data_IF_772958635710
#
_entry.id   IF_772958635710
#
_cell.length_a   1.000
_cell.length_b   1.000
_cell.length_c   1.000
_cell.angle_alpha   90.00
_cell.angle_beta   90.00
_cell.angle_gamma   90.00
#
_symmetry.space_group_name_H-M   'P 1'
#
loop_
_entity.id
_entity.type
_entity.pdbx_description
1 polymer ?
#
# COMPACT_ATOMS: atom_id res chain seq x y z
N UNK A 1 79.99 -3.56 -20.23
CA UNK A 1 80.65 -1.86 -19.64
C UNK A 1 79.98 -2.04 -18.28
N UNK A 2 80.43 -2.40 -17.33
CA UNK A 2 80.50 -2.30 -15.67
C UNK A 2 80.19 -0.94 -15.43
N UNK A 3 79.98 -0.79 -14.19
CA UNK A 3 78.89 -0.83 -13.33
C UNK A 3 79.07 0.26 -12.54
N UNK A 4 77.74 0.52 -10.98
CA UNK A 4 77.84 1.25 -9.67
C UNK A 4 76.89 1.97 -10.30
N UNK A 5 76.17 1.69 -8.86
CA UNK A 5 76.78 1.78 -6.96
C UNK A 5 75.28 1.09 -6.59
N UNK A 6 75.43 0.69 -5.10
CA UNK A 6 74.96 0.83 -4.01
C UNK A 6 75.09 1.35 -3.04
N UNK A 7 74.25 2.20 -2.54
CA UNK A 7 74.62 2.74 -0.76
C UNK A 7 73.08 3.78 -1.29
N UNK A 8 72.09 3.36 0.15
CA UNK A 8 71.74 4.48 0.46
C UNK A 8 70.18 3.95 0.84
N UNK A 9 70.03 2.82 1.47
CA UNK A 9 68.87 2.53 2.13
C UNK A 9 69.06 1.48 3.79
N UNK A 10 69.43 2.75 4.36
CA UNK A 10 69.55 2.45 6.35
C UNK A 10 69.14 3.85 6.76
N UNK A 11 68.01 4.27 6.59
CA UNK A 11 68.08 5.44 7.45
C UNK A 11 66.58 5.99 7.65
N UNK A 12 65.39 5.11 7.52
CA UNK A 12 64.01 5.55 7.72
C UNK A 12 63.28 4.47 7.83
N UNK A 13 63.93 3.63 9.93
CA UNK A 13 63.42 2.53 10.38
C UNK A 13 63.56 3.08 11.81
N UNK A 14 63.44 4.29 12.38
CA UNK A 14 63.47 4.70 13.44
C UNK A 14 62.44 5.77 13.87
N UNK A 15 61.70 6.22 12.73
CA UNK A 15 60.41 7.53 13.59
C UNK A 15 59.25 6.86 13.19
N UNK A 16 58.57 5.76 13.38
CA UNK A 16 57.27 5.01 13.13
C UNK A 16 56.54 4.29 14.68
N UNK A 17 57.13 4.71 15.84
CA UNK A 17 57.26 4.26 17.23
C UNK A 17 56.59 5.41 18.15
N UNK A 18 56.23 6.16 17.92
CA UNK A 18 55.72 7.40 18.78
C UNK A 18 54.25 8.53 18.59
N UNK A 19 53.53 7.54 18.25
CA UNK A 19 51.51 8.32 18.41
C UNK A 19 50.60 7.43 18.62
N UNK A 20 50.75 6.33 19.03
CA UNK A 20 49.66 5.32 19.60
C UNK A 20 49.10 5.84 21.10
N UNK A 21 48.43 7.18 21.21
CA UNK A 21 48.02 7.38 22.23
C UNK A 21 46.30 6.66 22.21
N UNK A 22 46.39 6.05 23.76
CA UNK A 22 45.45 5.21 23.70
C UNK A 22 44.13 6.57 23.71
N UNK A 23 43.24 5.91 22.36
CA UNK A 23 42.08 6.78 22.69
C UNK A 23 41.57 6.11 24.67
N UNK A 24 41.34 7.57 25.36
CA UNK A 24 40.90 6.83 26.42
C UNK A 24 39.23 7.15 26.06
N UNK A 25 38.65 6.05 25.72
CA UNK A 25 37.41 5.92 25.80
C UNK A 25 36.79 6.19 26.82
N UNK A 26 36.38 7.78 27.18
CA UNK A 26 35.48 8.27 28.38
C UNK A 26 34.48 7.35 28.84
N UNK A 27 34.85 6.35 29.55
CA UNK A 27 33.43 5.01 30.35
C UNK A 27 32.82 6.55 30.95
N UNK A 28 31.92 6.61 30.65
CA UNK A 28 30.70 7.47 31.39
C UNK A 28 30.65 7.00 32.75
N UNK A 29 31.40 7.06 33.41
CA UNK A 29 31.26 7.01 35.22
C UNK A 29 29.80 6.88 35.51
N UNK A 30 29.62 5.57 36.38
CA UNK A 30 28.18 5.09 36.66
C UNK A 30 28.40 6.21 38.11
N UNK A 31 27.10 6.98 38.13
CA UNK A 31 26.65 7.98 39.25
C UNK A 31 25.97 7.12 40.08
N UNK A 32 25.24 7.63 40.89
CA UNK A 32 23.89 7.78 41.59
C UNK A 32 23.29 8.72 41.56
N UNK A 33 21.91 8.96 40.73
CA UNK A 33 21.01 10.56 40.66
C UNK A 33 20.66 10.94 42.00
N UNK A 34 21.30 11.68 42.56
CA UNK A 34 20.53 12.64 44.19
C UNK A 34 19.28 13.17 43.45
N UNK A 35 19.39 13.53 41.83
CA UNK A 35 17.81 14.43 42.08
C UNK A 35 18.29 14.31 40.18
N UNK A 36 16.51 14.49 39.86
CA UNK A 36 16.79 14.54 37.89
C UNK A 36 16.00 16.04 37.70
N UNK A 37 16.64 16.73 36.93
CA UNK A 37 15.67 17.84 36.42
C UNK A 37 15.47 17.40 35.02
N UNK A 38 14.32 18.27 34.21
CA UNK A 38 14.65 18.26 33.02
C UNK A 38 14.39 19.69 32.47
N UNK A 39 15.34 20.31 31.66
CA UNK A 39 15.71 21.65 30.93
C UNK A 39 14.96 21.60 29.90
N UNK A 40 14.54 22.38 29.47
CA UNK A 40 13.67 22.93 27.46
C UNK A 40 12.83 22.48 27.73
N UNK A 41 11.99 22.13 28.44
CA UNK A 41 10.71 21.93 27.99
C UNK A 41 9.65 23.51 27.90
N UNK A 42 8.74 23.29 27.09
CA UNK A 42 7.65 24.94 26.93
C UNK A 42 6.11 24.56 26.74
N UNK A 43 5.89 23.40 26.32
CA UNK A 43 4.46 22.39 26.66
C UNK A 43 4.11 21.61 27.57
N UNK A 44 5.18 20.44 27.35
CA UNK A 44 5.35 19.26 28.23
C UNK A 44 5.36 19.34 29.59
N UNK A 45 5.23 18.56 30.58
CA UNK A 45 5.05 18.46 32.17
C UNK A 45 6.32 18.20 32.34
N UNK A 46 7.06 18.40 33.45
CA UNK A 46 8.33 17.64 33.94
C UNK A 46 7.64 16.15 34.14
N UNK A 47 6.45 16.32 34.77
CA UNK A 47 5.61 15.07 35.59
C UNK A 47 5.30 14.06 34.25
N UNK A 48 5.35 14.74 33.01
CA UNK A 48 5.07 13.75 31.47
C UNK A 48 6.34 12.73 31.48
N UNK A 49 7.16 13.75 31.44
CA UNK A 49 8.65 12.97 30.60
C UNK A 49 9.29 11.77 31.72
N UNK A 50 8.60 12.21 33.05
CA UNK A 50 9.22 11.25 34.24
C UNK A 50 8.36 9.95 34.29
N UNK A 51 6.89 9.93 33.73
CA UNK A 51 6.27 9.07 33.21
C UNK A 51 6.69 7.98 32.28
N UNK A 52 7.67 8.57 31.17
CA UNK A 52 8.37 7.48 30.38
C UNK A 52 9.89 7.67 30.87
N UNK A 53 10.25 8.18 31.55
CA UNK A 53 11.45 7.99 32.09
C UNK A 53 12.41 6.94 33.04
N UNK A 54 13.13 6.18 32.47
CA UNK A 54 12.93 4.08 33.50
C UNK A 54 13.84 4.64 34.47
N UNK A 55 14.19 6.05 34.94
CA UNK A 55 15.48 6.24 35.48
C UNK A 55 14.51 7.17 36.75
N UNK A 56 14.60 6.74 38.27
CA UNK A 56 14.18 7.23 39.46
C UNK A 56 15.24 8.13 39.88
N UNK A 57 15.09 8.93 41.08
CA UNK A 57 16.18 9.12 42.03
C UNK A 57 16.45 8.46 43.04
N UNK A 58 17.55 8.53 43.20
CA UNK A 58 17.94 7.15 43.79
C UNK A 58 18.85 5.94 42.98
N UNK A 59 18.51 6.17 41.67
CA UNK A 59 18.88 5.34 40.63
C UNK A 59 20.52 5.40 40.32
N UNK A 60 21.15 4.41 40.20
CA UNK A 60 22.44 3.57 39.42
C UNK A 60 21.99 4.40 37.76
N UNK A 61 22.64 5.69 37.34
CA UNK A 61 22.88 5.47 36.30
C UNK A 61 23.87 5.32 35.48
N UNK A 62 23.97 4.60 34.44
CA UNK A 62 25.21 4.17 33.89
C UNK A 62 24.81 4.46 32.18
N UNK A 63 25.63 4.15 30.83
CA UNK A 63 25.19 4.18 29.53
C UNK A 63 24.60 3.26 29.16
N UNK A 64 24.07 2.38 29.65
CA UNK A 64 22.95 1.35 29.19
C UNK A 64 22.03 1.81 29.82
N UNK A 65 21.34 2.08 30.67
CA UNK A 65 20.17 2.79 31.23
C UNK A 65 20.11 4.40 30.88
N UNK A 66 21.49 5.22 30.53
CA UNK A 66 21.36 5.95 29.63
C UNK A 66 20.73 5.92 28.10
N UNK A 67 21.17 4.94 27.42
CA UNK A 67 20.46 5.06 26.29
C UNK A 67 19.49 4.04 26.10
N UNK A 68 18.70 3.68 27.21
CA UNK A 68 17.14 2.89 27.26
C UNK A 68 16.23 4.40 27.39
N UNK A 69 16.83 4.96 28.71
CA UNK A 69 16.34 6.20 28.96
C UNK A 69 15.88 7.47 27.48
N UNK A 70 17.20 7.57 27.04
CA UNK A 70 16.76 8.25 25.48
C UNK A 70 16.09 7.73 24.21
N UNK A 71 16.12 6.55 24.28
CA UNK A 71 15.11 5.98 23.37
C UNK A 71 13.84 5.60 23.82
N UNK A 72 13.82 5.57 25.27
CA UNK A 72 12.07 5.61 25.98
C UNK A 72 11.19 6.89 25.84
N UNK A 73 12.19 8.04 25.31
CA UNK A 73 11.83 9.79 25.22
C UNK A 73 12.08 9.78 23.95
N UNK A 74 12.65 9.27 23.05
CA UNK A 74 12.34 9.92 21.55
C UNK A 74 11.25 8.94 21.18
N UNK A 75 10.95 8.00 21.67
CA UNK A 75 9.63 6.60 21.15
C UNK A 75 8.60 7.83 21.48
N UNK A 76 8.20 8.63 22.51
CA UNK A 76 7.36 9.29 22.61
C UNK A 76 7.00 10.05 21.46
N UNK A 77 7.62 10.46 20.46
CA UNK A 77 7.84 11.51 19.40
C UNK A 77 7.59 12.59 19.93
N UNK A 78 7.66 13.51 21.01
CA UNK A 78 7.75 14.50 21.74
C UNK A 78 8.99 15.31 21.55
N UNK A 79 10.03 14.81 21.31
CA UNK A 79 11.33 15.43 21.18
C UNK A 79 12.03 15.61 19.50
N UNK A 80 12.64 16.44 19.67
CA UNK A 80 13.66 16.47 18.46
C UNK A 80 14.64 16.11 18.70
N UNK A 81 15.09 16.79 19.99
CA UNK A 81 16.55 16.59 20.52
C UNK A 81 16.26 15.71 22.26
N UNK A 82 17.14 15.10 22.54
CA UNK A 82 17.54 14.94 23.93
C UNK A 82 18.18 14.49 24.52
N UNK A 83 19.26 15.05 25.16
CA UNK A 83 20.55 14.78 26.01
C UNK A 83 20.59 14.57 27.33
N UNK A 84 21.82 14.17 28.04
CA UNK A 84 21.53 13.47 29.39
C UNK A 84 22.87 14.14 29.74
N UNK A 85 22.73 15.11 30.65
CA UNK A 85 23.98 15.80 31.35
C UNK A 85 24.45 15.05 32.76
N UNK A 86 25.65 15.34 33.33
CA UNK A 86 25.57 15.53 34.47
C UNK A 86 26.50 16.62 35.25
N UNK A 87 25.65 16.72 36.49
CA UNK A 87 26.35 18.03 37.26
C UNK A 87 26.20 17.42 38.72
N UNK A 88 27.08 17.14 38.87
CA UNK A 88 27.67 16.58 40.03
C UNK A 88 27.25 15.19 40.41
N UNK A 89 25.96 14.93 41.41
CA UNK A 89 25.20 13.63 41.20
C UNK A 89 23.86 14.08 40.75
N UNK A 90 23.35 15.06 40.21
CA UNK A 90 22.05 15.23 39.83
C UNK A 90 22.34 15.16 38.29
N UNK A 91 20.87 14.36 37.50
CA UNK A 91 20.95 14.14 36.14
C UNK A 91 19.90 15.49 35.33
N UNK A 92 20.65 16.02 34.69
CA UNK A 92 19.84 16.72 33.44
C UNK A 92 19.55 16.27 32.37
N UNK A 93 18.31 16.48 32.30
CA UNK A 93 17.49 15.85 30.89
C UNK A 93 17.54 17.30 30.17
N UNK A 94 18.40 17.43 28.94
CA UNK A 94 18.12 18.85 28.29
C UNK A 94 17.62 18.11 27.26
N UNK A 95 15.87 18.63 26.94
CA UNK A 95 14.61 18.08 25.93
C UNK A 95 14.35 19.43 24.63
N UNK A 96 14.33 19.20 23.63
CA UNK A 96 14.01 19.94 22.64
C UNK A 96 13.03 19.65 22.07
N UNK A 97 11.59 20.37 22.15
CA UNK A 97 10.04 20.12 22.39
C UNK A 97 9.60 20.07 20.49
N UNK A 98 9.36 19.36 20.08
CA UNK A 98 8.87 18.94 18.61
C UNK A 98 7.62 20.22 18.84
N UNK A 99 7.83 21.02 17.53
CA UNK A 99 6.08 22.10 17.77
C UNK A 99 5.15 21.27 17.38
N UNK A 100 3.54 22.03 18.07
CA UNK A 100 2.41 21.28 17.72
C UNK A 100 2.00 22.06 16.29
N UNK A 101 1.23 21.40 15.54
CA UNK A 101 0.73 22.44 14.50
C UNK A 101 -0.54 22.61 15.03
N UNK A 102 -0.61 23.99 14.65
CA UNK A 102 -1.41 24.82 14.77
C UNK A 102 -2.49 25.14 14.05
N UNK A 103 -1.98 25.46 12.39
CA UNK A 103 -3.24 24.89 11.49
C UNK A 103 -2.91 23.81 10.37
N UNK A 104 -3.31 23.55 9.80
CA UNK A 104 -3.26 22.59 8.67
C UNK A 104 -4.09 22.97 7.62
N UNK A 105 -3.50 23.35 6.53
CA UNK A 105 -4.15 23.93 4.87
C UNK A 105 -3.82 23.45 4.04
N UNK A 106 -5.05 22.95 3.20
CA UNK A 106 -4.94 22.23 1.67
C UNK A 106 -4.94 23.49 1.31
N UNK A 107 -4.63 23.58 -0.38
CA UNK A 107 -4.49 24.45 -1.45
C UNK A 107 -4.39 23.99 -2.64
N UNK A 108 -5.36 23.85 -3.74
CA UNK A 108 -5.11 23.40 -4.95
C UNK A 108 -5.74 21.90 -5.37
N UNK A 109 -6.10 21.56 -4.94
CA UNK A 109 -6.95 19.90 -4.92
C UNK A 109 -8.45 20.42 -4.61
N UNK A 110 -8.36 20.03 -6.54
CA UNK A 110 -9.93 20.27 -6.78
C UNK A 110 -10.09 18.79 -7.29
N UNK A 111 -9.56 17.81 -8.11
CA UNK A 111 -9.78 16.56 -8.37
C UNK A 111 -10.03 15.23 -6.48
N UNK A 112 -9.49 15.94 -5.59
CA UNK A 112 -9.69 15.13 -4.50
C UNK A 112 -10.68 16.33 -3.07
N UNK A 113 -11.75 15.92 -2.40
CA UNK A 113 -12.14 17.02 -1.28
C UNK A 113 -10.99 16.73 -0.12
N UNK A 114 -11.37 18.65 -0.02
CA UNK A 114 -10.43 18.42 1.08
C UNK A 114 -10.84 17.77 2.28
N UNK A 115 -12.42 17.42 2.95
CA UNK A 115 -12.69 17.03 3.77
C UNK A 115 -12.18 15.32 3.86
N UNK A 116 -12.30 14.81 2.53
CA UNK A 116 -11.22 13.76 2.61
C UNK A 116 -9.92 12.97 3.09
N UNK A 117 -9.23 14.18 2.39
CA UNK A 117 -7.77 14.46 2.57
C UNK A 117 -7.66 14.58 3.31
N UNK A 118 -8.36 15.66 4.59
CA UNK A 118 -8.18 16.48 6.27
C UNK A 118 -8.38 14.59 7.36
N UNK A 119 -9.67 13.86 6.81
CA UNK A 119 -9.51 12.99 7.67
C UNK A 119 -8.56 11.93 7.61
N UNK A 120 -8.04 11.30 5.63
CA UNK A 120 -6.88 10.86 5.35
C UNK A 120 -5.36 11.12 6.34
N UNK A 121 -5.39 12.40 6.39
CA UNK A 121 -4.45 13.26 7.31
C UNK A 121 -3.85 13.19 8.72
N UNK A 122 -5.52 13.27 8.99
CA UNK A 122 -5.90 12.86 10.39
C UNK A 122 -5.45 11.26 11.26
N UNK A 123 -5.67 10.45 10.32
CA UNK A 123 -5.59 9.39 10.72
C UNK A 123 -4.14 8.93 10.85
N UNK A 124 -3.36 9.88 10.18
CA UNK A 124 -1.98 9.51 10.01
C UNK A 124 -1.31 10.27 10.81
N UNK A 125 -1.73 11.11 11.80
CA UNK A 125 -1.33 11.66 12.72
C UNK A 125 -1.09 13.30 12.74
N UNK A 126 -1.13 14.01 11.23
CA UNK A 126 -1.42 15.34 10.58
C UNK A 126 -2.61 15.89 10.71
N UNK A 127 -2.41 16.58 11.84
CA UNK A 127 -3.56 17.37 12.05
C UNK A 127 -3.49 18.72 12.81
N UNK A 128 -4.13 19.34 13.39
CA UNK A 128 -4.24 20.51 14.13
C UNK A 128 -4.40 20.17 15.37
N UNK A 129 -3.57 20.68 16.28
CA UNK A 129 -3.16 20.00 17.40
C UNK A 129 -2.09 19.26 17.93
N UNK A 130 -1.72 18.34 16.70
CA UNK A 130 -0.67 16.58 16.96
C UNK A 130 0.85 17.47 16.69
N UNK A 131 1.55 16.38 17.07
CA UNK A 131 2.94 17.04 16.91
C UNK A 131 3.50 16.89 15.84
N UNK A 132 3.94 17.93 15.41
CA UNK A 132 4.48 18.38 14.10
C UNK A 132 6.16 17.34 14.12
N UNK A 133 6.00 15.96 13.26
CA UNK A 133 7.28 15.47 13.28
C UNK A 133 7.39 15.85 11.58
N UNK A 134 8.50 16.02 11.03
CA UNK A 134 8.99 16.27 9.23
C UNK A 134 9.12 14.72 8.56
N UNK A 135 9.26 13.70 9.24
CA UNK A 135 9.38 12.75 8.52
C UNK A 135 7.69 12.26 8.12
N UNK A 136 6.89 12.85 9.48
CA UNK A 136 5.42 12.45 8.76
C UNK A 136 4.90 13.04 7.61
N UNK A 137 5.41 14.14 7.61
CA UNK A 137 4.83 15.38 6.44
C UNK A 137 5.85 14.78 5.54
N UNK A 138 6.65 14.13 5.51
CA UNK A 138 7.08 14.25 4.06
C UNK A 138 6.19 12.39 3.43
N UNK A 139 6.11 11.54 4.11
CA UNK A 139 5.43 10.27 4.08
C UNK A 139 4.02 10.80 3.53
N UNK A 140 3.31 11.52 4.23
CA UNK A 140 2.38 11.77 3.75
C UNK A 140 2.03 12.92 2.41
N UNK A 141 3.14 13.31 1.85
CA UNK A 141 3.53 13.79 1.04
C UNK A 141 3.35 13.18 -0.06
N UNK A 142 4.14 11.80 -0.21
CA UNK A 142 4.34 10.95 -0.45
C UNK A 142 3.13 10.25 -0.91
N UNK A 143 2.21 9.65 0.04
CA UNK A 143 1.06 9.15 -0.30
C UNK A 143 0.07 9.88 -1.05
N UNK A 144 0.15 11.24 -0.61
CA UNK A 144 -1.01 12.36 -1.67
C UNK A 144 -0.66 12.11 -2.84
N UNK A 145 0.96 12.14 -3.10
CA UNK A 145 1.14 12.25 -4.75
C UNK A 145 0.73 10.61 -5.58
N UNK A 146 1.05 9.93 -4.56
CA UNK A 146 0.68 8.46 -4.69
C UNK A 146 -1.06 8.41 -5.37
N UNK A 147 -1.76 8.87 -4.32
CA UNK A 147 -3.23 9.12 -4.28
C UNK A 147 -3.42 9.85 -5.69
N UNK A 148 -2.82 11.23 -6.33
CA UNK A 148 -2.90 11.38 -7.47
C UNK A 148 -2.80 10.94 -8.57
N UNK A 149 -1.89 10.32 -8.93
CA UNK A 149 -1.37 9.06 -9.41
C UNK A 149 -2.52 8.25 -9.45
N UNK A 150 -2.78 7.20 -8.66
CA UNK A 150 -3.73 6.71 -9.25
C UNK A 150 -4.89 7.52 -9.66
N UNK A 151 -4.84 8.50 -9.57
CA UNK A 151 -6.37 9.34 -10.71
C UNK A 151 -5.58 9.73 -12.09
N UNK A 152 -4.78 9.15 -12.34
CA UNK A 152 -3.91 9.75 -13.64
C UNK A 152 -3.39 11.13 -13.19
N UNK A 153 -3.18 11.71 -12.27
CA UNK A 153 -2.80 13.03 -12.20
C UNK A 153 -1.18 12.83 -12.06
N UNK A 154 -0.23 12.37 -12.59
CA UNK A 154 1.56 11.70 -12.71
C UNK A 154 2.22 13.29 -12.65
N UNK A 155 1.53 14.20 -13.09
CA UNK A 155 2.27 16.00 -12.61
C UNK A 155 2.38 16.34 -11.57
N UNK A 156 1.20 16.52 -10.58
CA UNK A 156 1.27 16.43 -9.83
C UNK A 156 2.33 17.04 -8.61
N UNK A 157 2.27 17.96 -8.33
CA UNK A 157 3.46 18.36 -7.06
C UNK A 157 2.53 19.26 -5.97
N UNK A 158 3.38 18.88 -4.48
CA UNK A 158 2.85 19.09 -3.34
C UNK A 158 4.04 19.45 -2.97
N UNK A 159 3.95 20.86 -2.67
CA UNK A 159 4.74 21.70 -1.75
C UNK A 159 4.93 21.96 -0.35
N UNK A 160 4.79 21.48 0.84
CA UNK A 160 5.17 21.56 2.08
C UNK A 160 5.75 22.84 2.53
N UNK A 161 4.67 23.83 3.20
CA UNK A 161 5.63 24.97 3.65
C UNK A 161 5.03 25.22 5.18
N UNK A 162 6.18 25.08 5.73
CA UNK A 162 6.32 25.44 7.31
C UNK A 162 6.55 26.51 8.21
N UNK A 163 5.23 27.35 8.74
CA UNK A 163 6.06 29.00 9.52
C UNK A 163 5.96 28.53 11.15
N UNK A 164 6.85 28.92 11.53
CA UNK A 164 7.12 28.65 13.00
C UNK A 164 6.18 29.52 13.34
N UNK A 165 5.73 29.39 14.85
CA UNK A 165 4.83 30.44 15.61
C UNK A 165 5.50 30.61 16.53
N UNK A 166 4.66 31.90 17.71
CA UNK A 166 4.84 31.85 19.37
C UNK A 166 4.31 30.37 19.70
N UNK A 167 5.08 30.12 21.32
CA UNK A 167 4.51 29.12 22.49
C UNK A 167 5.10 27.37 21.56
N UNK A 168 6.10 27.66 20.42
CA UNK A 168 6.49 25.86 20.25
C UNK A 168 5.24 25.50 18.83
N UNK A 169 4.63 26.43 18.29
CA UNK A 169 3.63 25.84 17.12
C UNK A 169 4.15 25.91 15.55
N UNK A 170 3.78 25.16 14.74
CA UNK A 170 3.52 25.70 13.24
C UNK A 170 2.59 25.64 12.47
N UNK A 171 2.27 26.54 11.40
CA UNK A 171 1.41 26.23 10.67
C UNK A 171 1.95 25.38 9.69
N UNK A 172 1.19 24.46 9.07
CA UNK A 172 1.30 23.88 8.00
C UNK A 172 0.37 23.91 6.64
N UNK A 173 0.96 24.35 5.50
CA UNK A 173 0.58 24.89 4.13
C UNK A 173 1.02 23.59 2.80
N UNK A 174 0.43 22.61 2.43
CA UNK A 174 0.12 22.09 1.20
C UNK A 174 -0.23 22.72 0.19
N UNK A 175 0.62 22.99 -0.65
CA UNK A 175 0.61 23.96 -1.92
C UNK A 175 0.47 22.68 -2.78
N UNK A 176 -1.37 22.34 -3.18
CA UNK A 176 -1.26 21.43 -4.42
C UNK A 176 -1.33 21.80 -5.59
N UNK A 177 0.13 21.43 -6.67
CA UNK A 177 -0.42 21.84 -7.98
C UNK A 177 -1.01 20.74 -8.78
N UNK A 178 -1.97 20.53 -8.98
CA UNK A 178 -2.61 19.03 -9.55
C UNK A 178 -2.22 18.43 -11.28
N UNK A 179 -2.04 19.47 -11.89
CA UNK A 179 -1.28 19.15 -12.87
C UNK A 179 -3.04 18.67 -13.96
N UNK A 180 -2.29 18.21 -15.19
CA UNK A 180 -3.44 17.53 -16.32
C UNK A 180 -3.18 16.27 -15.85
N UNK A 181 -4.51 15.10 -16.20
CA UNK A 181 -4.14 14.26 -16.59
C UNK A 181 -3.49 13.45 -17.33
N UNK A 182 -3.02 12.58 -17.56
CA UNK A 182 -2.25 11.84 -18.35
C UNK A 182 -3.27 11.43 -19.56
N UNK A 183 -2.71 11.58 -20.81
CA UNK A 183 -3.71 10.68 -21.56
C UNK A 183 -3.07 9.31 -22.16
N UNK A 184 -4.49 8.65 -22.58
CA UNK A 184 -3.83 6.70 -22.98
C UNK A 184 -3.57 7.06 -24.56
N UNK A 185 -2.74 6.69 -25.22
CA UNK A 185 -2.08 7.22 -26.51
C UNK A 185 -2.30 5.73 -27.33
N UNK A 186 -1.56 4.95 -26.30
CA UNK A 186 -1.84 3.77 -27.34
C UNK A 186 -2.12 2.52 -26.24
N UNK A 187 -2.94 1.62 -26.41
CA UNK A 187 -3.34 0.18 -26.04
C UNK A 187 -2.83 -1.07 -26.64
N UNK A 188 -1.84 -1.73 -26.21
CA UNK A 188 -1.27 -2.86 -27.19
C UNK A 188 -1.82 -4.41 -26.11
N UNK A 189 -2.56 -5.53 -26.89
CA UNK A 189 -2.33 -6.30 -26.37
C UNK A 189 -1.56 -7.14 -27.03
N UNK A 190 -0.71 -8.12 -26.52
CA UNK A 190 0.51 -9.06 -26.98
C UNK A 190 -0.01 -10.40 -26.62
N UNK A 191 -0.08 -11.52 -27.32
CA UNK A 191 -0.59 -12.93 -27.46
C UNK A 191 -1.71 -12.92 -27.99
N UNK A 192 -2.51 -12.12 -28.38
CA UNK A 192 -3.95 -12.79 -29.17
C UNK A 192 -3.49 -12.95 -30.49
N UNK A 193 -4.11 -14.52 -31.01
CA UNK A 193 -3.73 -14.42 -31.89
C UNK A 193 -5.45 -15.25 -32.57
N UNK A 194 -6.58 -15.48 -32.16
CA UNK A 194 -7.59 -15.72 -32.22
C UNK A 194 -8.10 -14.24 -32.42
N UNK A 195 -8.36 -13.19 -31.45
CA UNK A 195 -9.19 -12.57 -31.72
C UNK A 195 -8.28 -11.28 -31.63
N UNK A 196 -8.94 -10.24 -32.62
CA UNK A 196 -8.16 -8.68 -33.07
C UNK A 196 -8.48 -7.66 -31.49
N UNK A 197 -7.92 -6.85 -31.84
CA UNK A 197 -7.37 -5.66 -30.64
C UNK A 197 -8.75 -4.81 -30.49
N UNK A 198 -9.45 -4.33 -31.24
CA UNK A 198 -10.88 -3.62 -31.75
C UNK A 198 -12.01 -4.47 -30.95
N UNK A 199 -11.75 -5.73 -31.33
CA UNK A 199 -12.95 -7.21 -30.57
C UNK A 199 -12.89 -6.96 -29.21
N UNK A 200 -11.52 -7.08 -28.66
CA UNK A 200 -10.87 -7.15 -27.47
C UNK A 200 -11.17 -6.14 -26.43
N UNK A 201 -11.02 -5.06 -27.02
CA UNK A 201 -11.20 -3.53 -26.52
C UNK A 201 -12.34 -3.24 -26.83
N UNK A 202 -13.85 -3.47 -27.27
CA UNK A 202 -15.21 -2.98 -27.81
C UNK A 202 -15.71 -2.97 -26.35
N UNK A 203 -15.59 -3.30 -25.13
CA UNK A 203 -16.50 -2.70 -23.86
C UNK A 203 -15.60 -2.06 -22.82
N UNK A 204 -14.38 -1.72 -23.02
CA UNK A 204 -13.15 -1.26 -22.51
C UNK A 204 -13.79 0.01 -22.50
N UNK A 205 -13.65 0.64 -20.76
CA UNK A 205 -14.18 2.15 -20.25
C UNK A 205 -12.83 2.92 -20.75
N UNK A 206 -11.66 2.75 -20.87
CA UNK A 206 -10.08 3.38 -21.41
C UNK A 206 -10.01 3.26 -22.93
N UNK A 207 -10.18 4.19 -23.60
CA UNK A 207 -9.73 4.77 -25.15
C UNK A 207 -8.65 5.27 -24.90
N UNK A 208 -8.05 5.09 -26.48
CA UNK A 208 -7.04 6.13 -27.04
C UNK A 208 -7.54 7.52 -27.27
N UNK A 209 -7.25 8.48 -27.21
CA UNK A 209 -7.37 9.61 -27.35
C UNK A 209 -7.81 9.49 -28.99
N UNK A 210 -9.55 10.16 -29.01
CA UNK A 210 -10.46 10.28 -30.18
C UNK A 210 -10.67 11.73 -29.90
N UNK A 211 -11.55 12.31 -31.27
CA UNK A 211 -12.29 13.69 -31.41
C UNK A 211 -12.73 13.62 -30.10
N UNK A 212 -13.47 12.61 -29.86
CA UNK A 212 -14.62 12.52 -28.79
C UNK A 212 -14.38 12.49 -27.65
N UNK A 213 -13.12 12.43 -27.17
CA UNK A 213 -12.43 12.02 -25.86
C UNK A 213 -12.57 13.12 -25.29
N UNK A 214 -12.71 14.68 -25.70
CA UNK A 214 -13.03 15.85 -24.99
C UNK A 214 -14.15 15.97 -23.98
N UNK A 215 -15.05 14.81 -24.52
CA UNK A 215 -16.26 14.67 -23.65
C UNK A 215 -16.69 14.09 -23.00
N UNK A 216 -15.95 13.05 -23.33
CA UNK A 216 -16.70 11.63 -22.83
C UNK A 216 -15.39 11.28 -22.05
N UNK A 217 -14.31 11.92 -21.48
CA UNK A 217 -12.71 11.72 -20.89
C UNK A 217 -12.74 10.20 -20.85
N UNK A 218 -12.45 9.43 -21.84
CA UNK A 218 -12.36 8.15 -21.73
C UNK A 218 -10.76 7.76 -22.38
N UNK A 219 -9.99 8.98 -22.61
CA UNK A 219 -8.33 8.85 -22.79
C UNK A 219 -7.92 9.17 -21.52
N UNK A 220 -8.49 9.37 -20.50
CA UNK A 220 -7.68 9.27 -19.13
C UNK A 220 -7.74 8.11 -18.22
N UNK A 221 -6.38 8.15 -18.38
CA UNK A 221 -6.24 6.87 -17.34
C UNK A 221 -6.45 6.45 -15.53
N UNK A 222 -6.93 6.07 -15.28
CA UNK A 222 -7.45 5.34 -13.85
C UNK A 222 -6.89 3.69 -13.71
N UNK A 223 -6.47 3.74 -12.50
CA UNK A 223 -5.86 2.28 -12.40
C UNK A 223 -7.58 1.35 -11.90
N UNK A 224 -8.47 2.08 -11.39
CA UNK A 224 -9.73 1.37 -11.32
C UNK A 224 -10.28 0.90 -12.64
N UNK A 225 -10.68 1.98 -14.09
CA UNK A 225 -10.75 1.81 -15.07
C UNK A 225 -9.85 0.28 -15.79
N UNK A 226 -8.71 0.09 -15.94
CA UNK A 226 -7.73 -0.49 -16.15
C UNK A 226 -7.95 -1.49 -15.22
N UNK A 227 -8.88 -1.78 -13.97
CA UNK A 227 -8.64 -3.04 -13.40
C UNK A 227 -10.04 -3.66 -14.16
N UNK A 228 -10.97 -3.04 -14.01
CA UNK A 228 -12.36 -3.32 -14.60
C UNK A 228 -12.24 -3.77 -16.66
N UNK A 229 -11.22 -3.19 -16.96
CA UNK A 229 -11.21 -3.52 -18.69
C UNK A 229 -9.82 -5.04 -18.43
N UNK A 230 -9.42 -5.03 -17.37
CA UNK A 230 -8.67 -6.36 -17.47
C UNK A 230 -9.38 -7.68 -17.07
N UNK A 231 -10.26 -7.32 -16.18
CA UNK A 231 -11.44 -8.40 -15.55
C UNK A 231 -12.44 -8.52 -17.15
N UNK A 232 -13.00 -7.81 -17.46
CA UNK A 232 -13.80 -7.75 -19.17
C UNK A 232 -12.95 -8.72 -20.46
N UNK A 233 -11.78 -8.71 -20.24
CA UNK A 233 -11.19 -8.88 -20.93
C UNK A 233 -10.41 -10.73 -20.97
N UNK A 234 -10.48 -10.85 -19.31
CA UNK A 234 -10.60 -12.33 -18.79
C UNK A 234 -11.87 -12.70 -19.60
N UNK A 235 -12.89 -12.23 -18.54
CA UNK A 235 -13.97 -12.84 -18.74
C UNK A 235 -14.70 -13.05 -20.66
N UNK A 236 -14.19 -12.33 -21.39
CA UNK A 236 -14.03 -12.31 -22.70
C UNK A 236 -13.52 -14.17 -23.29
N UNK A 237 -13.09 -14.25 -22.60
CA UNK A 237 -11.65 -15.22 -23.36
C UNK A 237 -12.38 -17.02 -22.14
N UNK A 238 -12.75 -16.35 -20.92
CA UNK A 238 -12.90 -17.37 -20.08
C UNK A 238 -14.89 -17.55 -20.35
N UNK A 239 -15.50 -16.63 -21.40
CA UNK A 239 -17.16 -16.93 -21.58
C UNK A 239 -16.87 -18.01 -23.10
N UNK A 240 -15.82 -17.84 -23.65
CA UNK A 240 -15.72 -18.67 -25.17
C UNK A 240 -15.20 -19.83 -25.04
N UNK A 241 -14.56 -20.53 -23.71
CA UNK A 241 -13.99 -21.46 -23.30
C UNK A 241 -12.71 -22.20 -22.97
N UNK A 242 -12.01 -20.19 -22.92
CA UNK A 242 -10.52 -20.33 -22.74
C UNK A 242 -10.12 -20.63 -21.27
N UNK A 243 -10.22 -21.47 -20.83
CA UNK A 243 -10.43 -21.72 -18.93
C UNK A 243 -9.06 -21.64 -18.35
N UNK A 244 -7.99 -21.79 -19.44
CA UNK A 244 -6.47 -21.67 -18.76
C UNK A 244 -5.84 -20.13 -19.26
N UNK A 245 -6.95 -19.48 -19.66
CA UNK A 245 -6.36 -17.82 -19.77
C UNK A 245 -5.72 -17.40 -18.69
N UNK A 246 -5.25 -16.27 -19.32
CA UNK A 246 -4.13 -15.58 -17.63
C UNK A 246 -3.91 -14.89 -18.68
N UNK A 247 -3.35 -13.38 -17.94
CA UNK A 247 -3.07 -12.20 -18.05
C UNK A 247 -1.81 -12.13 -17.74
N UNK A 248 -0.37 -12.37 -18.67
CA UNK A 248 0.79 -12.45 -17.61
C UNK A 248 1.81 -11.48 -17.20
N UNK A 249 1.64 -10.11 -17.67
CA UNK A 249 1.62 -9.29 -17.10
C UNK A 249 0.79 -8.08 -17.93
N UNK A 250 0.59 -6.57 -16.94
CA UNK A 250 0.31 -5.51 -17.62
C UNK A 250 1.04 -4.46 -17.35
N UNK A 251 1.89 -3.42 -18.22
CA UNK A 251 2.80 -2.31 -17.92
C UNK A 251 2.14 -1.49 -18.78
N UNK A 252 2.25 -0.37 -17.81
CA UNK A 252 2.27 1.20 -18.18
C UNK A 252 2.89 1.90 -18.31
N UNK A 253 3.35 2.54 -19.33
CA UNK A 253 4.63 3.27 -19.47
C UNK A 253 4.14 4.79 -19.56
N UNK A 254 5.01 5.87 -19.24
CA UNK A 254 4.49 7.04 -19.42
C UNK A 254 5.73 7.91 -19.35
N UNK A 255 4.99 8.98 -20.71
CA UNK A 255 6.59 9.66 -21.55
C UNK A 255 7.18 10.64 -20.49
N UNK A 256 8.38 10.73 -20.32
CA UNK A 256 9.04 11.99 -19.91
C UNK A 256 8.70 13.44 -19.45
N UNK A 257 7.22 13.66 -20.23
CA UNK A 257 6.75 14.85 -19.63
C UNK A 257 5.34 14.70 -19.13
N UNK A 258 5.14 13.80 -18.95
CA UNK A 258 3.90 13.06 -17.95
C UNK A 258 2.34 13.26 -18.47
N UNK A 259 2.49 13.50 -19.99
CA UNK A 259 1.29 13.69 -20.14
C UNK A 259 0.74 12.60 -21.32
N UNK A 260 1.47 11.66 -21.49
CA UNK A 260 0.42 10.67 -22.69
C UNK A 260 1.37 9.28 -21.56
N UNK A 261 1.21 8.02 -21.74
CA UNK A 261 0.73 6.75 -21.22
C UNK A 261 0.10 6.00 -22.44
N UNK A 262 1.01 4.78 -22.35
CA UNK A 262 1.35 3.62 -23.21
C UNK A 262 0.55 2.10 -22.14
N UNK A 263 0.05 1.71 -22.66
CA UNK A 263 -0.73 0.56 -22.23
C UNK A 263 -0.12 -1.13 -22.88
N UNK A 264 0.53 -1.54 -22.12
CA UNK A 264 0.93 -2.88 -22.97
C UNK A 264 0.27 -4.56 -21.65
N UNK A 265 -0.49 -5.03 -22.61
CA UNK A 265 -1.09 -6.02 -21.86
C UNK A 265 -0.63 -7.40 -22.46
N UNK A 266 0.06 -8.06 -22.04
CA UNK A 266 0.66 -9.67 -22.54
C UNK A 266 -0.04 -10.83 -21.70
N UNK A 267 -1.09 -11.43 -23.01
CA UNK A 267 -1.86 -12.82 -22.58
C UNK A 267 -1.22 -13.86 -23.08
N UNK A 268 -1.70 -14.82 -22.38
CA UNK A 268 -1.83 -16.32 -22.62
C UNK A 268 -3.08 -16.76 -22.73
N UNK A 269 -3.43 -16.90 -24.22
CA UNK A 269 -5.21 -16.98 -24.78
C UNK A 269 -5.92 -18.89 -24.00
N UNK A 270 -4.48 -19.54 -24.59
CA UNK A 270 -4.86 -20.96 -23.74
C UNK A 270 -5.53 -21.60 -25.35
N UNK A 271 -6.16 -22.16 -24.80
CA UNK A 271 -7.16 -23.34 -25.49
C UNK A 271 -8.58 -23.36 -25.05
N UNK A 272 -9.11 -23.87 -26.13
CA UNK A 272 -10.90 -24.15 -25.94
C UNK A 272 -11.46 -25.26 -25.11
N UNK A 273 -12.04 -25.20 -23.79
CA UNK A 273 -11.92 -26.29 -23.26
C UNK A 273 -13.75 -26.64 -23.41
N UNK A 274 -14.44 -27.92 -23.64
CA UNK A 274 -15.91 -28.47 -23.18
C UNK A 274 -15.80 -28.95 -22.26
N UNK A 275 -17.27 -28.66 -21.44
CA UNK A 275 -17.66 -29.65 -19.94
C UNK A 275 -17.76 -30.47 -20.52
N UNK A 276 -17.20 -31.48 -19.57
CA UNK A 276 -17.09 -33.28 -19.57
C UNK A 276 -18.53 -33.62 -18.59
N UNK A 277 -18.17 -33.42 -17.35
CA UNK A 277 -19.21 -33.81 -16.67
C UNK A 277 -19.71 -32.23 -15.60
N UNK A 278 -21.04 -32.58 -15.06
CA UNK A 278 -21.60 -31.49 -14.66
C UNK A 278 -21.86 -32.14 -12.88
N UNK A 279 -21.44 -32.12 -11.77
CA UNK A 279 -21.72 -33.35 -10.59
C UNK A 279 -22.08 -31.63 -9.19
N UNK A 280 -22.60 -32.89 -8.63
CA UNK A 280 -23.24 -31.83 -7.78
C UNK A 280 -22.99 -32.78 -5.91
N UNK A 281 -21.75 -31.86 -5.16
CA UNK A 281 -21.43 -32.55 -4.07
C UNK A 281 -21.99 -31.61 -2.80
N UNK A 282 -21.54 -32.26 -1.73
CA UNK A 282 -21.91 -31.85 -0.30
C UNK A 282 -23.27 -31.87 0.12
N UNK A 283 -23.83 -31.35 1.37
CA UNK A 283 -25.16 -30.78 1.93
C UNK A 283 -26.23 -30.69 1.05
N UNK A 284 -27.04 -31.40 0.41
CA UNK A 284 -27.96 -31.05 -0.45
C UNK A 284 -29.77 -31.51 0.29
N UNK A 285 -30.12 -29.83 0.67
CA UNK A 285 -31.36 -29.92 1.84
C UNK A 285 -32.62 -29.98 0.80
N UNK A 286 -32.49 -30.34 -0.34
CA UNK A 286 -33.71 -30.44 -1.63
C UNK A 286 -32.77 -31.87 -2.10
N UNK A 287 -33.72 -32.45 -2.83
CA UNK A 287 -33.41 -33.30 -3.91
C UNK A 287 -32.38 -32.79 -5.02
N UNK A 288 -31.73 -33.34 -5.41
CA UNK A 288 -30.63 -33.37 -6.73
C UNK A 288 -31.21 -33.19 -7.80
N UNK A 289 -32.15 -33.64 -8.09
CA UNK A 289 -32.78 -33.44 -9.63
C UNK A 289 -33.33 -32.02 -9.63
N UNK A 290 -33.39 -31.13 -8.54
CA UNK A 290 -34.18 -30.09 -8.39
C UNK A 290 -33.45 -28.92 -8.91
N UNK A 291 -32.13 -29.14 -8.04
CA UNK A 291 -30.91 -28.60 -8.19
C UNK A 291 -30.14 -28.76 -10.27
N UNK A 292 -30.20 -29.62 -10.22
CA UNK A 292 -29.54 -30.23 -12.05
C UNK A 292 -30.82 -29.18 -12.48
N UNK A 293 -31.95 -29.30 -12.65
CA UNK A 293 -33.23 -28.18 -13.28
C UNK A 293 -32.14 -26.69 -13.49
N UNK A 294 -31.64 -26.41 -12.38
CA UNK A 294 -30.99 -25.00 -12.21
C UNK A 294 -30.01 -25.18 -13.05
N UNK A 295 -28.86 -26.16 -13.14
CA UNK A 295 -27.92 -26.21 -14.06
C UNK A 295 -27.93 -25.45 -15.38
N UNK A 296 -27.47 -24.37 -15.69
CA UNK A 296 -27.03 -23.91 -16.97
C UNK A 296 -26.00 -24.55 -18.06
N UNK A 297 -24.66 -24.63 -17.22
CA UNK A 297 -23.71 -24.96 -17.70
C UNK A 297 -23.66 -26.55 -18.38
N UNK A 298 -24.27 -27.21 -19.34
CA UNK A 298 -24.13 -28.42 -19.96
C UNK A 298 -22.74 -29.17 -20.10
N UNK A 299 -22.87 -30.40 -19.91
CA UNK A 299 -21.75 -31.50 -20.86
C UNK A 299 -22.11 -31.11 -22.54
N UNK A 300 -20.87 -31.44 -23.19
CA UNK A 300 -21.28 -31.14 -24.47
C UNK A 300 -20.52 -29.63 -24.75
N UNK A 301 -20.83 -29.09 -23.98
CA UNK A 301 -20.86 -27.80 -24.48
C UNK A 301 -19.79 -26.54 -24.26
N UNK A 302 -19.33 -25.86 -25.07
CA UNK A 302 -17.95 -24.86 -24.48
C UNK A 302 -18.45 -24.57 -23.41
N UNK A 303 -17.01 -24.37 -22.25
CA UNK A 303 -17.09 -23.94 -21.06
C UNK A 303 -17.48 -22.23 -21.31
N UNK A 304 -17.82 -21.51 -20.02
CA UNK A 304 -18.65 -20.14 -19.93
C UNK A 304 -18.43 -20.17 -18.85
N UNK A 305 -17.85 -19.06 -18.01
CA UNK A 305 -17.79 -18.66 -16.71
C UNK A 305 -18.95 -18.03 -16.60
N UNK A 306 -19.53 -17.61 -17.37
CA UNK A 306 -20.55 -16.68 -17.11
C UNK A 306 -21.87 -17.45 -16.59
N UNK A 307 -21.75 -19.03 -17.71
CA UNK A 307 -23.15 -19.96 -17.40
C UNK A 307 -22.54 -20.75 -15.72
N UNK A 308 -21.47 -20.48 -15.22
CA UNK A 308 -20.70 -20.90 -14.02
C UNK A 308 -21.75 -20.02 -13.14
N UNK A 309 -21.34 -19.11 -13.36
CA UNK A 309 -21.09 -18.13 -12.01
C UNK A 309 -23.24 -17.82 -12.06
N UNK A 310 -23.70 -17.78 -13.32
CA UNK A 310 -25.46 -17.95 -13.48
C UNK A 310 -26.05 -18.87 -12.50
N UNK A 311 -25.11 -20.27 -12.70
CA UNK A 311 -26.29 -21.66 -12.25
C UNK A 311 -25.80 -21.37 -10.58
N UNK A 312 -24.31 -21.05 -10.22
CA UNK A 312 -24.11 -21.02 -8.43
C UNK A 312 -25.02 -19.81 -8.02
N UNK A 313 -25.51 -18.83 -8.65
CA UNK A 313 -26.58 -17.79 -8.22
C UNK A 313 -27.64 -18.64 -7.77
N UNK A 314 -28.28 -18.77 -9.00
CA UNK A 314 -29.68 -19.89 -9.45
C UNK A 314 -29.69 -20.54 -8.32
N UNK A 315 -28.73 -21.08 -7.99
CA UNK A 315 -28.97 -22.64 -6.47
C UNK A 315 -28.82 -21.78 -5.18
N UNK A 316 -27.70 -21.08 -5.58
CA UNK A 316 -27.93 -20.08 -3.91
C UNK A 316 -28.96 -19.31 -3.74
N UNK A 317 -29.73 -18.68 -4.49
CA UNK A 317 -30.93 -18.00 -4.05
C UNK A 317 -32.08 -19.12 -3.93
N UNK A 318 -31.88 -20.43 -4.96
CA UNK A 318 -33.15 -21.06 -4.68
C UNK A 318 -32.95 -21.58 -3.26
N UNK A 319 -31.83 -21.56 -2.32
CA UNK A 319 -31.40 -22.14 -1.11
C UNK A 319 -32.23 -21.11 -0.13
N UNK A 320 -31.47 -20.11 -0.79
CA UNK A 320 -32.02 -18.70 0.52
C UNK A 320 -33.68 -18.34 0.62
N UNK A 321 -34.27 -18.75 -0.54
CA UNK A 321 -35.74 -18.88 -0.52
C UNK A 321 -36.70 -20.11 0.15
N UNK A 322 -35.65 -20.68 0.34
CA UNK A 322 -36.16 -21.92 1.42
C UNK A 322 -35.66 -21.47 2.87
N UNK A 323 -35.18 -20.69 3.15
CA UNK A 323 -34.71 -20.41 4.35
C UNK A 323 -33.02 -20.61 5.22
N UNK A 324 -32.43 -21.43 3.95
CA UNK A 324 -30.76 -20.86 3.99
C UNK A 324 -29.85 -19.61 3.39
N UNK A 325 -30.56 -18.75 4.38
CA UNK A 325 -29.70 -17.41 3.67
C UNK A 325 -28.38 -17.08 3.31
N UNK A 326 -27.85 -18.24 4.51
CA UNK A 326 -26.07 -18.51 4.67
C UNK A 326 -25.62 -19.02 3.67
N UNK A 327 -26.34 -20.04 2.56
CA UNK A 327 -26.12 -21.22 1.91
C UNK A 327 -24.58 -20.65 0.76
N UNK A 328 -23.74 -21.63 0.84
CA UNK A 328 -22.86 -21.57 0.15
C UNK A 328 -22.91 -22.33 -0.82
N UNK A 329 -22.46 -21.48 -2.41
CA UNK A 329 -22.25 -23.12 -3.53
C UNK A 329 -20.89 -22.85 -4.03
N UNK A 330 -19.97 -23.12 -4.00
CA UNK A 330 -18.60 -23.39 -4.89
C UNK A 330 -18.26 -24.05 -6.13
N UNK A 331 -18.48 -23.59 -7.17
CA UNK A 331 -17.72 -24.67 -8.38
C UNK A 331 -16.78 -24.73 -8.31
N UNK A 332 -16.30 -26.41 -8.29
CA UNK A 332 -14.58 -26.46 -8.21
C UNK A 332 -14.80 -26.91 -9.94
N UNK A 333 -14.02 -26.62 -10.92
CA UNK A 333 -13.78 -27.02 -12.02
C UNK A 333 -12.56 -27.71 -11.95
N UNK A 334 -12.48 -28.71 -12.83
CA UNK A 334 -11.14 -30.13 -12.87
C UNK A 334 -10.88 -29.68 -14.49
N UNK A 335 -9.42 -29.51 -14.57
CA UNK A 335 -9.28 -29.19 -16.24
C UNK A 335 -8.49 -30.54 -17.06
N UNK A 336 -8.53 -30.90 -17.83
CA UNK A 336 -7.94 -31.83 -18.32
C UNK A 336 -7.52 -31.65 -19.45
N UNK A 337 -6.56 -31.27 -19.49
CA UNK A 337 -5.35 -30.79 -20.05
C UNK A 337 -5.34 -31.22 -21.82
N UNK A 338 -5.19 -32.66 -21.95
CA UNK A 338 -4.47 -33.69 -22.73
C UNK A 338 -6.13 -33.43 -23.59
N UNK A 339 -7.42 -33.99 -23.03
CA UNK A 339 -8.47 -33.65 -23.22
C UNK A 339 -8.98 -32.64 -23.89
N UNK A 340 -8.30 -31.50 -23.42
CA UNK A 340 -8.99 -30.32 -23.44
C UNK A 340 -10.63 -30.47 -23.01
N UNK A 341 -11.12 -30.90 -21.82
CA UNK A 341 -12.08 -31.18 -21.32
C UNK A 341 -11.97 -30.52 -19.37
N UNK A 342 -13.50 -29.81 -19.10
CA UNK A 342 -13.14 -29.33 -18.12
C UNK A 342 -14.56 -30.17 -17.05
N UNK A 343 -14.08 -30.80 -15.97
CA UNK A 343 -15.80 -31.11 -15.17
C UNK A 343 -16.23 -29.86 -14.14
N UNK A 344 -16.66 -29.62 -13.47
CA UNK A 344 -17.23 -28.97 -12.96
C UNK A 344 -17.93 -29.73 -12.13
N UNK A 345 -17.77 -29.42 -10.02
CA UNK A 345 -18.35 -30.07 -9.47
C UNK A 345 -18.90 -28.78 -8.67
N UNK A 346 -20.21 -28.57 -7.89
CA UNK A 346 -20.82 -27.57 -7.53
C UNK A 346 -21.34 -28.33 -5.87
N UNK A 347 -20.27 -27.55 -5.24
CA UNK A 347 -20.34 -28.21 -3.54
C UNK A 347 -20.99 -26.97 -2.64
N UNK A 348 -21.76 -27.99 -2.24
CA UNK A 348 -22.96 -27.22 -2.03
C UNK A 348 -23.32 -27.08 -0.24
N UNK A 349 -23.03 -26.02 0.22
CA UNK A 349 -23.26 -25.88 1.82
C UNK A 349 -24.02 -25.15 2.17
N UNK A 350 -25.35 -25.90 2.48
CA UNK A 350 -26.95 -24.79 2.98
C UNK A 350 -26.57 -24.16 4.06
N UNK A 351 -25.04 -24.23 5.20
CA UNK A 351 -24.96 -23.84 6.14
C UNK A 351 -26.69 -23.24 7.09
N UNK A 352 -26.81 -22.74 8.21
CA UNK A 352 -27.71 -23.16 9.53
C UNK A 352 -29.26 -22.65 9.06
N UNK A 353 -30.22 -22.53 8.62
CA UNK A 353 -31.57 -22.61 8.77
C UNK A 353 -32.09 -21.20 9.51
N UNK A 354 -32.13 -20.17 8.96
CA UNK A 354 -32.88 -19.15 9.41
C UNK A 354 -34.56 -18.99 9.10
N UNK A 355 -34.57 -18.29 10.82
CA UNK A 355 -36.16 -18.11 10.71
C UNK A 355 -35.96 -16.21 11.04
N UNK A 356 -36.57 -15.41 10.62
CA UNK A 356 -37.33 -14.29 10.86
C UNK A 356 -37.79 -14.18 12.05
N UNK A 357 -37.19 -13.19 13.25
CA UNK A 357 -37.70 -13.66 14.57
C UNK A 357 -38.75 -12.49 14.71
N UNK A 358 -38.53 -11.29 14.08
CA UNK A 358 -39.44 -9.89 14.30
C UNK A 358 -38.70 -8.98 13.00
N UNK A 359 -39.96 -8.45 12.50
CA UNK A 359 -39.78 -6.96 12.04
C UNK A 359 -39.69 -5.98 12.49
N UNK A 360 -39.13 -4.99 13.10
CA UNK A 360 -39.68 -3.79 13.74
C UNK A 360 -39.69 -2.66 12.45
#
# INVERSE_FOLDING_TARGET
>A
MTPKTIRKSLLCLSLAMALSQPVIAQSTDAFIASDIRVDGLQRISAGTVFTYLPIEKGDRVDSAKTTESIRALYKTGFFSDVRFERQGNILVIVVVERPSINTLTLDGNKEIKTEDLTTGLKGIGLAEGEIYNPLSLDRVTQELIRQYNNKGKYSVTIVPSITPLDRNRVDIKLDITEGKNAKLRDINIVGNTVYGDDLLREDWESNTTSILSWYKRDDQYSREKLSGDLEKLSDFYLDRGYADFNIESTQVTISPDKKDMFLTTNIAEGVVYKVDKVTISGETVVPKEDIEKLILIKPGNIFSRQLLTATTDRITAMLSNIGYAFAEVTPVPTIDKTNRLISIDFAVNPGPRVQVRRIK
#
